data_IF_056190254378
#
_entry.id   IF_056190254378
#
_cell.length_a   1.000
_cell.length_b   1.000
_cell.length_c   1.000
_cell.angle_alpha   90.00
_cell.angle_beta   90.00
_cell.angle_gamma   90.00
#
_symmetry.space_group_name_H-M   'P 1'
#
loop_
_entity.id
_entity.type
_entity.pdbx_description
1 polymer ?
#
# COMPACT_ATOMS: atom_id res chain seq x y z
N UNK A 1 -77.85 22.69 15.14
CA UNK A 1 -77.84 21.19 15.18
C UNK A 1 -76.74 21.56 13.69
N UNK A 2 -75.18 21.97 13.92
CA UNK A 2 -74.18 22.09 12.91
C UNK A 2 -72.98 21.07 12.69
N UNK A 3 -72.96 20.00 12.06
CA UNK A 3 -72.25 18.80 12.21
C UNK A 3 -70.64 19.73 11.43
N UNK A 4 -69.96 19.69 12.00
CA UNK A 4 -68.78 19.70 10.85
C UNK A 4 -68.29 18.83 10.62
N UNK A 5 -67.69 18.54 9.29
CA UNK A 5 -66.91 17.33 8.65
C UNK A 5 -65.82 17.59 8.94
N UNK A 6 -64.51 17.01 9.31
CA UNK A 6 -63.02 17.21 9.28
C UNK A 6 -62.88 16.32 7.98
N UNK A 7 -62.39 16.96 6.65
CA UNK A 7 -61.41 16.27 5.58
C UNK A 7 -59.86 16.28 6.34
N UNK A 8 -59.37 15.16 6.53
CA UNK A 8 -57.95 14.94 7.03
C UNK A 8 -57.07 14.66 5.57
N UNK A 9 -56.55 15.55 5.25
CA UNK A 9 -55.33 15.82 4.02
C UNK A 9 -54.34 14.32 4.67
N UNK A 10 -53.65 13.41 4.61
CA UNK A 10 -52.99 12.38 4.02
C UNK A 10 -51.69 12.87 3.23
N UNK A 11 -50.58 13.27 3.37
CA UNK A 11 -50.12 14.15 3.07
C UNK A 11 -48.63 12.87 3.09
N UNK A 12 -48.59 12.43 1.56
CA UNK A 12 -48.01 11.13 1.01
C UNK A 12 -46.13 11.44 0.89
N UNK A 13 -45.56 11.18 2.01
CA UNK A 13 -44.23 11.46 1.75
C UNK A 13 -43.60 10.62 1.23
N UNK A 14 -43.04 10.66 -0.23
CA UNK A 14 -42.15 10.18 -1.44
C UNK A 14 -40.84 10.18 -0.81
N UNK A 15 -40.13 9.10 0.11
CA UNK A 15 -39.10 9.42 0.41
C UNK A 15 -38.27 9.15 -0.63
N UNK A 16 -37.65 9.89 -1.68
CA UNK A 16 -36.67 9.75 -2.74
C UNK A 16 -35.81 9.61 -2.33
N UNK A 17 -35.28 8.05 -2.20
CA UNK A 17 -34.31 7.34 -1.86
C UNK A 17 -33.06 8.15 -3.29
N UNK A 18 -32.33 8.70 -2.64
CA UNK A 18 -30.86 9.53 -2.99
C UNK A 18 -30.18 8.57 -4.01
N UNK A 19 -30.27 7.35 -4.57
CA UNK A 19 -29.17 6.56 -4.94
C UNK A 19 -28.09 6.94 -5.21
N UNK A 20 -26.78 7.08 -4.73
CA UNK A 20 -25.42 7.76 -5.03
C UNK A 20 -25.10 7.27 -6.26
N UNK A 21 -25.63 7.34 -7.76
CA UNK A 21 -24.88 7.53 -8.95
C UNK A 21 -23.32 7.95 -8.78
N UNK A 22 -22.76 6.41 -8.97
CA UNK A 22 -21.23 6.86 -8.92
C UNK A 22 -21.06 7.88 -10.09
N UNK A 23 -20.38 8.55 -10.07
CA UNK A 23 -19.71 10.02 -10.53
C UNK A 23 -18.71 8.85 -11.78
N UNK A 24 -19.20 9.67 -13.29
CA UNK A 24 -19.07 9.39 -13.94
C UNK A 24 -17.69 9.51 -14.38
N UNK A 25 -16.56 8.45 -14.91
CA UNK A 25 -15.22 9.13 -15.18
C UNK A 25 -15.48 9.97 -15.90
N UNK A 26 -14.01 10.83 -16.06
CA UNK A 26 -13.41 11.39 -17.04
C UNK A 26 -13.51 10.72 -18.48
N UNK A 27 -13.38 11.72 -19.78
CA UNK A 27 -12.80 10.90 -20.86
C UNK A 27 -11.61 10.39 -20.44
N UNK A 28 -10.80 11.09 -19.95
CA UNK A 28 -9.17 11.01 -19.62
C UNK A 28 -9.26 9.89 -18.87
N UNK A 29 -9.97 9.37 -17.74
CA UNK A 29 -10.28 8.55 -16.99
C UNK A 29 -11.04 7.11 -17.62
N UNK A 30 -11.31 7.59 -18.24
CA UNK A 30 -11.87 6.44 -18.82
C UNK A 30 -10.71 5.35 -19.95
N UNK A 31 -9.82 6.36 -20.66
CA UNK A 31 -8.41 6.15 -21.26
C UNK A 31 -7.47 5.20 -20.55
N UNK A 32 -7.66 5.89 -18.98
CA UNK A 32 -6.67 5.62 -18.28
C UNK A 32 -7.05 3.79 -17.76
N UNK A 33 -8.54 3.45 -17.73
CA UNK A 33 -9.28 2.06 -17.23
C UNK A 33 -8.66 1.28 -18.36
N UNK A 34 -9.19 1.60 -19.33
CA UNK A 34 -8.28 0.99 -20.68
C UNK A 34 -7.47 0.52 -20.50
N UNK A 35 -6.18 1.16 -20.32
CA UNK A 35 -5.24 1.08 -20.37
C UNK A 35 -4.42 0.09 -19.14
N UNK A 36 -5.11 0.41 -17.66
CA UNK A 36 -4.69 -0.67 -16.93
C UNK A 36 -5.58 -1.55 -16.97
N UNK A 37 -6.55 -2.38 -18.22
CA UNK A 37 -6.86 -3.71 -18.62
C UNK A 37 -5.62 -3.99 -19.55
N UNK A 38 -5.29 -3.46 -20.47
CA UNK A 38 -4.82 -3.97 -21.50
C UNK A 38 -2.89 -4.19 -21.32
N UNK A 39 -2.82 -5.74 -21.82
CA UNK A 39 -2.18 -6.55 -21.81
C UNK A 39 -1.06 -6.63 -22.97
N UNK A 40 -1.77 -5.71 -23.87
CA UNK A 40 -0.75 -5.73 -25.09
C UNK A 40 0.30 -4.62 -24.81
N UNK A 41 -0.06 -3.68 -23.50
CA UNK A 41 1.49 -2.80 -23.17
C UNK A 41 2.63 -3.26 -22.70
N UNK A 42 2.70 -4.52 -22.22
CA UNK A 42 3.93 -5.51 -22.04
C UNK A 42 4.11 -5.86 -22.72
N UNK A 43 5.80 -6.36 -22.85
CA UNK A 43 6.51 -6.95 -23.94
C UNK A 43 6.28 -8.67 -24.39
N UNK A 44 5.73 -9.62 -23.45
CA UNK A 44 4.85 -10.23 -23.56
C UNK A 44 3.83 -10.04 -23.92
N UNK A 45 2.61 -9.04 -24.24
CA UNK A 45 1.08 -9.06 -24.84
C UNK A 45 0.54 -9.69 -23.70
N UNK A 46 0.75 -10.08 -22.67
CA UNK A 46 0.03 -11.02 -21.65
C UNK A 46 -0.15 -10.02 -19.82
N UNK A 47 0.52 -9.03 -19.63
CA UNK A 47 0.78 -8.39 -18.42
C UNK A 47 -0.29 -7.19 -18.90
N UNK A 48 -1.02 -7.19 -18.23
CA UNK A 48 -1.75 -5.63 -17.64
C UNK A 48 -1.36 -5.06 -16.51
N UNK A 49 -1.45 -3.63 -15.84
CA UNK A 49 -1.52 -3.69 -14.74
C UNK A 49 -2.65 -4.06 -14.04
N UNK A 50 -3.97 -4.53 -14.12
CA UNK A 50 -4.51 -5.40 -13.30
C UNK A 50 -4.22 -7.04 -12.95
N UNK A 51 -3.19 -7.53 -13.89
CA UNK A 51 -3.09 -8.68 -14.04
C UNK A 51 -1.92 -9.15 -12.94
N UNK A 52 -1.21 -7.72 -12.07
CA UNK A 52 -0.80 -8.02 -10.68
C UNK A 52 -0.97 -6.88 -9.82
N UNK A 53 -2.18 -6.55 -9.73
CA UNK A 53 -3.00 -5.37 -9.57
C UNK A 53 -4.59 -5.89 -9.03
N UNK A 54 -5.40 -6.75 -8.82
CA UNK A 54 -6.01 -7.44 -9.17
C UNK A 54 -7.83 -6.41 -8.85
N UNK A 55 -8.03 -5.81 -9.23
CA UNK A 55 -9.43 -5.21 -8.43
C UNK A 55 -10.17 -6.64 -7.48
N UNK A 56 -10.53 -7.65 -7.41
CA UNK A 56 -11.35 -8.54 -6.78
C UNK A 56 -10.02 -8.52 -5.19
N UNK A 57 -9.09 -8.63 -5.60
CA UNK A 57 -8.22 -8.09 -4.04
C UNK A 57 -7.68 -6.85 -3.74
N UNK A 58 -8.64 -5.77 -3.60
CA UNK A 58 -8.34 -4.54 -3.38
C UNK A 58 -7.17 -3.70 -4.54
N UNK A 59 -7.19 -4.34 -5.75
CA UNK A 59 -5.73 -3.70 -6.20
C UNK A 59 -4.27 -4.61 -6.10
N UNK A 60 -4.06 -4.92 -4.79
CA UNK A 60 -2.83 -5.97 -4.56
C UNK A 60 -3.17 -7.41 -5.42
N UNK A 61 -2.25 -7.76 -5.12
CA UNK A 61 -1.60 -9.55 -5.85
C UNK A 61 -2.69 -10.69 -5.68
N UNK A 62 -3.17 -10.98 -6.74
CA UNK A 62 -4.03 -11.99 -6.98
C UNK A 62 -4.13 -12.92 -5.64
N UNK A 63 -5.31 -13.79 -5.38
CA UNK A 63 -5.38 -14.35 -3.86
C UNK A 63 -4.41 -15.63 -4.34
N UNK A 64 -4.36 -15.90 -5.69
CA UNK A 64 -3.47 -17.00 -6.35
C UNK A 64 -2.05 -16.86 -6.67
N UNK A 65 -1.36 -15.63 -6.38
CA UNK A 65 -0.76 -15.05 -6.92
C UNK A 65 1.00 -15.88 -6.02
N UNK A 66 2.22 -15.73 -6.87
CA UNK A 66 2.90 -16.07 -5.93
C UNK A 66 3.69 -14.81 -4.45
N UNK A 67 4.58 -15.31 -3.98
CA UNK A 67 5.23 -14.11 -3.20
C UNK A 67 5.46 -12.65 -3.64
N UNK A 68 6.53 -12.92 -4.84
CA UNK A 68 6.36 -12.27 -5.40
C UNK A 68 5.47 -12.29 -7.05
N UNK A 69 5.36 -11.74 -7.90
CA UNK A 69 4.87 -11.77 -9.35
C UNK A 69 5.60 -11.74 -10.39
N UNK A 70 5.79 -12.68 -11.72
CA UNK A 70 7.01 -12.96 -12.33
C UNK A 70 6.37 -11.90 -13.53
N UNK A 71 7.09 -11.41 -13.94
CA UNK A 71 7.26 -10.68 -15.85
C UNK A 71 8.62 -10.83 -16.62
N UNK A 72 8.19 -9.95 -17.43
CA UNK A 72 9.31 -10.50 -18.54
C UNK A 72 8.93 -11.12 -20.07
N UNK A 73 9.32 -10.60 -20.96
CA UNK A 73 9.26 -11.44 -21.93
C UNK A 73 8.90 -12.64 -21.87
N UNK A 74 8.95 -13.56 -21.15
CA UNK A 74 9.04 -14.81 -21.16
C UNK A 74 8.14 -15.44 -19.89
N UNK A 75 7.47 -14.34 -19.26
CA UNK A 75 7.09 -14.92 -18.00
C UNK A 75 7.54 -15.36 -17.06
N UNK A 76 8.74 -15.20 -16.75
CA UNK A 76 9.94 -16.30 -16.14
C UNK A 76 10.78 -15.18 -15.21
N UNK A 77 10.46 -13.99 -15.29
CA UNK A 77 11.38 -13.33 -14.31
C UNK A 77 10.76 -12.92 -13.22
N UNK A 78 11.44 -13.67 -11.90
CA UNK A 78 10.54 -12.53 -10.58
C UNK A 78 10.90 -11.49 -10.04
N UNK A 79 9.86 -10.89 -9.78
CA UNK A 79 9.81 -9.76 -9.03
C UNK A 79 10.95 -9.25 -7.63
N UNK A 80 11.38 -8.32 -7.21
CA UNK A 80 12.06 -7.84 -5.83
C UNK A 80 10.79 -8.19 -5.42
N UNK A 81 9.81 -7.60 -4.96
CA UNK A 81 8.98 -7.32 -3.81
C UNK A 81 7.72 -7.89 -3.57
N UNK A 82 6.96 -8.29 -2.76
CA UNK A 82 5.53 -7.93 -2.85
C UNK A 82 4.66 -7.17 -3.64
N UNK A 83 3.19 -7.48 -4.42
CA UNK A 83 2.43 -6.17 -4.85
C UNK A 83 1.64 -5.67 -4.17
N UNK A 84 2.21 -4.22 -3.60
CA UNK A 84 1.19 -3.13 -2.53
C UNK A 84 -0.52 -3.23 -3.35
N UNK A 85 -1.45 -2.59 -2.50
CA UNK A 85 -2.34 -2.25 -3.03
C UNK A 85 -1.93 -0.95 -3.71
N UNK A 86 -2.82 -0.60 -4.88
CA UNK A 86 -3.27 0.92 -5.14
C UNK A 86 -4.31 1.31 -4.52
N UNK A 87 -4.90 0.88 -3.65
CA UNK A 87 -6.01 1.58 -2.90
C UNK A 87 -5.57 2.84 -1.84
N UNK A 88 -6.42 3.66 -1.66
CA UNK A 88 -6.07 4.96 -0.81
C UNK A 88 -4.47 5.72 -1.11
N UNK A 89 -4.49 5.78 -2.20
CA UNK A 89 -2.91 6.31 -2.81
C UNK A 89 -2.97 7.72 -3.07
N UNK A 90 -3.81 8.53 -3.59
CA UNK A 90 -4.75 9.74 -3.38
C UNK A 90 -3.95 10.84 -2.67
N UNK A 91 -3.79 9.90 -1.38
CA UNK A 91 -3.42 11.30 -0.12
C UNK A 91 -1.56 11.25 -0.07
N UNK A 92 -1.13 9.95 -0.72
CA UNK A 92 0.29 10.05 -0.69
C UNK A 92 0.99 11.20 -1.08
N UNK A 93 1.67 12.38 -0.04
CA UNK A 93 2.76 13.10 -0.35
C UNK A 93 3.46 12.71 -1.11
N UNK A 94 4.27 13.56 -1.95
CA UNK A 94 5.62 13.68 -2.48
C UNK A 94 6.69 13.43 -1.65
N UNK A 95 7.67 12.35 -1.89
CA UNK A 95 8.88 11.82 -1.34
C UNK A 95 9.93 13.21 -0.84
N UNK A 96 10.00 13.18 0.48
CA UNK A 96 10.67 13.82 1.07
C UNK A 96 11.90 13.46 2.12
N UNK A 97 13.03 14.12 1.72
CA UNK A 97 14.23 13.38 2.75
C UNK A 97 13.97 13.81 4.36
N UNK A 98 13.14 14.75 4.75
CA UNK A 98 13.01 15.13 6.03
C UNK A 98 11.70 15.50 5.94
N UNK A 99 11.16 15.23 7.23
CA UNK A 99 9.62 15.44 7.53
C UNK A 99 9.53 16.11 8.54
N UNK A 100 8.79 16.86 9.13
CA UNK A 100 8.90 17.57 10.80
C UNK A 100 7.42 17.46 11.51
N UNK A 101 7.85 17.43 12.56
CA UNK A 101 6.38 17.92 13.18
C UNK A 101 7.06 18.69 14.38
N UNK A 102 6.38 19.99 14.52
CA UNK A 102 5.99 21.35 15.37
C UNK A 102 5.91 20.42 17.21
N UNK A 103 6.59 20.58 17.95
CA UNK A 103 6.60 20.34 19.03
C UNK A 103 7.17 21.73 20.21
N UNK A 104 5.66 22.34 20.02
CA UNK A 104 6.41 23.37 20.92
C UNK A 104 6.83 24.27 19.78
N UNK A 105 8.08 24.80 20.67
CA UNK A 105 8.68 25.82 20.02
C UNK A 105 10.42 24.91 19.26
N UNK A 106 9.69 24.02 19.48
CA UNK A 106 10.71 22.85 18.29
C UNK A 106 10.62 22.20 17.51
N UNK A 107 11.05 22.53 16.41
CA UNK A 107 10.81 21.36 15.20
C UNK A 107 11.82 20.02 15.13
N UNK A 108 11.08 19.05 15.41
CA UNK A 108 11.78 17.86 14.89
C UNK A 108 12.19 16.77 13.78
N UNK A 109 12.90 16.49 13.30
CA UNK A 109 13.17 15.99 11.76
C UNK A 109 12.70 14.82 11.98
N UNK A 110 11.09 13.77 11.62
CA UNK A 110 11.67 12.36 12.01
C UNK A 110 11.86 11.65 10.81
N UNK A 111 12.57 12.66 9.49
CA UNK A 111 13.16 11.78 8.82
C UNK A 111 12.25 11.62 7.01
N UNK A 112 12.75 10.55 6.36
CA UNK A 112 11.81 10.50 5.11
C UNK A 112 10.53 10.26 5.61
N UNK A 113 9.89 10.44 4.42
CA UNK A 113 8.35 10.46 4.33
C UNK A 113 8.06 10.82 3.05
N UNK A 114 6.54 9.76 2.41
CA UNK A 114 6.14 10.31 1.00
C UNK A 114 6.17 8.83 0.23
N UNK A 115 5.82 9.19 -0.92
CA UNK A 115 6.56 8.84 -2.53
C UNK A 115 5.78 7.88 -2.39
N UNK A 116 5.49 7.13 -3.88
CA UNK A 116 5.28 6.28 -4.26
C UNK A 116 6.04 4.92 -4.26
N UNK A 117 5.45 3.06 -4.18
CA UNK A 117 6.41 2.55 -4.26
C UNK A 117 6.62 2.32 -2.90
N UNK A 118 7.49 1.29 -2.51
CA UNK A 118 7.92 0.87 -1.31
C UNK A 118 8.99 1.51 -0.27
N UNK A 119 9.71 2.32 -1.72
CA UNK A 119 11.08 2.57 -1.60
C UNK A 119 10.73 4.76 -2.12
N UNK A 120 9.68 4.35 -2.18
CA UNK A 120 9.58 5.98 -2.42
C UNK A 120 9.97 6.80 -3.51
N UNK A 121 10.55 6.17 -4.19
CA UNK A 121 11.00 6.38 -6.09
C UNK A 121 10.39 6.59 -6.68
N UNK A 122 8.99 7.45 -6.65
CA UNK A 122 8.26 7.85 -7.24
C UNK A 122 7.68 9.30 -6.55
N UNK A 123 7.34 10.23 -7.12
CA UNK A 123 6.64 11.16 -6.33
C UNK A 123 5.22 11.51 -6.84
N UNK A 124 4.59 10.67 -7.76
CA UNK A 124 3.23 10.60 -7.88
C UNK A 124 2.71 10.12 -8.56
N UNK A 125 1.37 9.33 -8.79
CA UNK A 125 0.93 8.32 -9.48
C UNK A 125 1.34 8.37 -10.83
N UNK A 126 1.60 8.82 -11.44
CA UNK A 126 2.01 9.52 -13.33
C UNK A 126 3.49 8.56 -13.27
N UNK A 127 4.39 9.29 -12.21
CA UNK A 127 5.41 8.38 -12.39
C UNK A 127 5.50 7.52 -11.82
N UNK A 128 5.08 6.41 -10.67
CA UNK A 128 4.36 5.32 -10.46
C UNK A 128 4.59 4.73 -11.74
N UNK A 129 3.34 4.76 -12.61
CA UNK A 129 2.49 3.93 -13.47
C UNK A 129 3.69 3.67 -14.50
N UNK A 130 4.53 4.63 -14.53
CA UNK A 130 5.86 4.87 -15.67
C UNK A 130 6.89 3.74 -15.39
N UNK A 131 7.15 3.28 -14.43
CA UNK A 131 7.97 2.51 -13.76
C UNK A 131 8.00 0.79 -13.63
N UNK A 132 6.53 0.32 -13.86
CA UNK A 132 6.36 -1.00 -14.19
C UNK A 132 6.30 -1.20 -15.90
N UNK A 133 5.81 -0.53 -16.38
CA UNK A 133 6.16 -0.33 -18.08
C UNK A 133 7.43 -0.66 -18.66
N UNK A 134 8.88 -0.39 -17.73
CA UNK A 134 10.15 -0.41 -18.19
C UNK A 134 11.42 -1.62 -17.40
N UNK A 135 10.09 -2.13 -16.74
CA UNK A 135 11.01 -2.42 -15.57
C UNK A 135 10.81 -4.21 -16.34
N UNK A 136 12.01 -4.80 -16.46
CA UNK A 136 12.69 -5.93 -17.09
C UNK A 136 12.01 -6.87 -16.03
N UNK A 137 11.40 -7.26 -14.94
CA UNK A 137 10.48 -8.33 -14.03
C UNK A 137 9.33 -8.40 -13.98
N UNK A 138 8.71 -7.07 -15.15
CA UNK A 138 7.50 -6.39 -14.73
C UNK A 138 6.47 -6.99 -16.39
N UNK A 139 6.66 -5.61 -16.97
CA UNK A 139 6.12 -5.11 -18.53
C UNK A 139 7.29 -5.16 -19.22
N UNK A 140 8.27 -4.82 -19.12
CA UNK A 140 9.77 -5.46 -19.64
C UNK A 140 9.21 -5.11 -21.25
N UNK A 141 9.37 -3.55 -21.54
CA UNK A 141 9.74 -2.72 -22.62
C UNK A 141 11.02 -2.13 -22.52
N UNK A 142 11.94 -2.25 -23.58
CA UNK A 142 13.47 -2.02 -23.91
C UNK A 142 13.14 -0.59 -23.17
N UNK A 143 12.25 0.08 -24.19
CA UNK A 143 12.38 1.92 -23.96
C UNK A 143 11.14 2.41 -24.12
N UNK A 144 10.77 3.53 -23.89
CA UNK A 144 9.55 4.89 -24.18
C UNK A 144 8.93 4.50 -25.15
N UNK A 145 10.22 4.16 -26.28
CA UNK A 145 9.77 4.06 -28.12
C UNK A 145 8.53 2.95 -28.52
N UNK A 146 9.30 1.62 -27.69
CA UNK A 146 8.06 1.10 -27.70
C UNK A 146 7.06 0.64 -26.98
N UNK A 147 7.23 1.36 -25.87
CA UNK A 147 5.60 1.61 -25.14
C UNK A 147 4.73 2.58 -26.29
N UNK A 148 5.48 3.96 -26.88
CA UNK A 148 4.66 4.31 -27.87
C UNK A 148 4.68 3.76 -28.99
N UNK A 149 5.37 2.66 -29.22
CA UNK A 149 4.85 2.27 -30.59
C UNK A 149 3.76 1.15 -29.88
N UNK A 150 3.35 0.57 -29.04
CA UNK A 150 2.63 -0.37 -28.47
C UNK A 150 1.32 0.55 -28.24
N UNK A 151 1.14 1.50 -28.10
CA UNK A 151 0.00 2.49 -27.97
C UNK A 151 -0.61 2.69 -28.94
N UNK A 152 0.22 3.12 -30.19
CA UNK A 152 -0.23 3.41 -31.84
C UNK A 152 -0.72 2.23 -31.72
N UNK A 153 0.31 0.85 -31.70
CA UNK A 153 -0.46 -0.44 -32.64
C UNK A 153 -2.10 -0.39 -31.79
N UNK A 154 -2.78 0.44 -31.38
CA UNK A 154 -3.92 0.33 -30.68
C UNK A 154 -4.74 1.46 -30.67
N UNK A 155 -4.00 2.37 -31.58
CA UNK A 155 -4.94 3.34 -31.32
C UNK A 155 -5.05 4.62 -30.37
N UNK A 156 -4.67 3.99 -29.31
CA UNK A 156 -4.68 4.89 -27.85
C UNK A 156 -3.63 6.51 -28.17
N UNK A 157 -2.96 6.31 -29.01
CA UNK A 157 -2.39 7.87 -29.68
C UNK A 157 -3.44 8.62 -30.42
N UNK A 158 -4.49 8.21 -30.95
CA UNK A 158 -4.98 9.23 -31.68
C UNK A 158 -6.45 9.53 -30.26
N UNK A 159 -6.86 8.75 -29.60
CA UNK A 159 -7.58 8.92 -28.40
C UNK A 159 -7.16 9.85 -27.19
N UNK A 160 -5.99 9.60 -27.10
CA UNK A 160 -4.96 10.76 -26.21
C UNK A 160 -4.40 12.36 -26.88
N UNK A 161 -4.56 12.17 -28.26
CA UNK A 161 -4.78 13.36 -28.87
C UNK A 161 -5.87 14.01 -28.52
N UNK A 162 -7.01 13.46 -29.13
CA UNK A 162 -8.52 14.17 -29.21
C UNK A 162 -8.95 14.88 -27.52
N UNK A 163 -8.16 13.76 -26.73
CA UNK A 163 -8.20 14.15 -25.48
C UNK A 163 -7.43 15.46 -24.87
N UNK A 164 -6.01 15.65 -25.27
CA UNK A 164 -5.18 17.01 -24.96
C UNK A 164 -5.49 17.99 -25.95
N UNK A 165 -5.94 17.85 -26.80
CA UNK A 165 -6.12 18.86 -28.51
C UNK A 165 -4.46 19.22 -28.47
N UNK A 166 -3.21 17.63 -27.76
CA UNK A 166 -2.36 18.08 -28.62
C UNK A 166 -1.05 16.97 -29.73
N UNK A 167 -0.64 17.63 -30.32
CA UNK A 167 -0.12 15.93 -31.44
C UNK A 167 1.24 14.86 -30.66
N UNK A 168 1.00 13.90 -30.34
CA UNK A 168 2.09 13.50 -29.32
C UNK A 168 2.68 12.69 -30.15
N UNK A 169 3.25 13.36 -30.95
CA UNK A 169 4.34 12.39 -31.96
C UNK A 169 5.74 11.87 -31.71
N UNK A 170 6.09 12.68 -30.30
CA UNK A 170 7.35 12.00 -29.68
C UNK A 170 6.86 11.18 -28.92
N UNK A 171 7.64 10.35 -28.82
CA UNK A 171 7.56 9.16 -27.86
C UNK A 171 7.16 9.20 -26.07
N UNK A 172 8.07 10.20 -25.92
CA UNK A 172 7.92 10.42 -24.43
C UNK A 172 6.76 11.46 -24.06
N UNK A 173 6.04 12.09 -25.03
CA UNK A 173 4.99 12.87 -24.71
C UNK A 173 3.46 12.12 -24.58
N UNK A 174 3.81 11.10 -25.99
CA UNK A 174 2.63 9.97 -25.80
C UNK A 174 2.45 9.20 -24.55
N UNK A 175 3.66 8.69 -24.34
CA UNK A 175 3.80 7.94 -23.01
C UNK A 175 3.31 8.14 -21.82
N UNK A 176 3.98 9.92 -21.63
CA UNK A 176 3.19 10.76 -20.51
C UNK A 176 2.01 10.95 -20.56
N UNK A 177 0.90 11.62 -21.54
CA UNK A 177 -0.43 11.26 -21.66
C UNK A 177 -1.13 10.14 -21.19
N UNK A 178 -0.19 8.99 -21.76
CA UNK A 178 -1.04 7.59 -21.39
C UNK A 178 -0.57 7.65 -19.48
N UNK A 179 0.37 7.59 -19.41
CA UNK A 179 0.51 7.84 -17.38
C UNK A 179 -0.49 8.79 -16.62
N UNK A 180 -0.66 9.81 -17.32
CA UNK A 180 -1.69 11.28 -16.99
C UNK A 180 -3.10 10.61 -16.94
N UNK A 181 -3.67 9.88 -18.15
CA UNK A 181 -4.80 8.91 -18.00
C UNK A 181 -4.66 8.05 -17.05
N UNK A 182 -4.08 6.84 -16.49
CA UNK A 182 -3.64 6.19 -15.65
C UNK A 182 -3.86 6.79 -14.15
N UNK A 183 -3.18 7.80 -13.97
CA UNK A 183 -3.25 8.70 -12.87
C UNK A 183 -4.64 9.23 -12.85
N UNK A 184 -5.32 9.79 -13.45
CA UNK A 184 -6.53 9.72 -13.54
C UNK A 184 -7.78 9.38 -13.43
N UNK A 185 -7.49 7.58 -14.12
CA UNK A 185 -8.16 6.85 -13.72
C UNK A 185 -8.10 6.28 -12.09
N UNK A 186 -7.03 6.19 -11.84
CA UNK A 186 -7.02 5.84 -9.95
C UNK A 186 -7.18 6.75 -9.13
N UNK A 187 -7.66 7.99 -9.74
CA UNK A 187 -7.96 9.16 -8.58
C UNK A 187 -9.55 9.39 -8.53
N UNK A 188 -10.21 9.12 -10.00
CA UNK A 188 -11.36 9.41 -10.05
C UNK A 188 -12.46 7.77 -9.88
N UNK A 189 -11.57 6.96 -9.90
CA UNK A 189 -13.00 5.52 -10.06
C UNK A 189 -12.55 4.86 -8.30
N UNK A 190 -14.11 5.56 -7.84
CA UNK A 190 -14.40 5.13 -6.25
C UNK A 190 -14.04 3.66 -6.10
N UNK A 191 -13.28 2.48 -7.13
CA UNK A 191 -12.81 1.63 -6.28
C UNK A 191 -11.40 1.18 -6.02
N UNK A 192 -10.95 2.40 -5.78
CA UNK A 192 -9.38 2.90 -5.96
C UNK A 192 -9.67 3.59 -4.09
N UNK A 193 -10.72 3.91 -3.75
CA UNK A 193 -11.05 4.64 -2.30
C UNK A 193 -12.17 4.76 -1.89
N UNK A 194 -13.18 3.60 -1.72
CA UNK A 194 -14.25 2.95 -1.58
C UNK A 194 -14.65 3.70 -0.19
N UNK A 195 -14.31 3.54 0.55
CA UNK A 195 -14.54 4.16 2.36
C UNK A 195 -15.76 3.51 3.05
N UNK A 196 -15.77 2.25 2.39
CA UNK A 196 -17.01 1.55 2.75
C UNK A 196 -17.01 -0.02 3.51
N UNK A 197 -15.72 0.42 4.36
CA UNK A 197 -15.46 -0.42 5.33
C UNK A 197 -16.29 -0.61 6.63
N UNK A 198 -16.36 -1.67 7.41
CA UNK A 198 -17.08 -1.54 8.45
C UNK A 198 -16.53 -0.80 9.85
N UNK A 199 -15.37 -0.96 9.59
CA UNK A 199 -14.79 0.66 10.23
C UNK A 199 -15.63 2.01 10.24
N UNK A 200 -15.61 2.14 8.92
CA UNK A 200 -16.04 3.22 8.30
C UNK A 200 -17.48 3.84 8.53
N UNK A 201 -18.49 2.51 8.35
CA UNK A 201 -19.67 2.76 9.17
C UNK A 201 -19.84 2.83 10.49
N UNK A 202 -18.79 2.21 10.84
CA UNK A 202 -18.55 2.78 12.27
C UNK A 202 -18.40 3.93 13.01
N UNK A 203 -17.46 4.64 12.17
CA UNK A 203 -17.53 5.79 12.30
C UNK A 203 -18.47 6.77 12.14
N UNK A 204 -19.35 6.38 11.06
CA UNK A 204 -20.54 7.20 10.78
C UNK A 204 -21.67 6.98 11.67
N UNK A 205 -21.88 6.13 12.55
CA UNK A 205 -23.04 5.67 13.50
C UNK A 205 -23.75 4.60 13.05
N UNK A 206 -23.27 4.14 11.46
CA UNK A 206 -24.10 3.10 10.84
C UNK A 206 -24.23 2.00 11.13
N UNK A 207 -23.27 1.33 12.36
CA UNK A 207 -22.89 0.13 12.51
C UNK A 207 -21.79 -0.01 14.01
N UNK A 208 -22.08 -1.01 14.74
CA UNK A 208 -21.09 -1.21 15.65
C UNK A 208 -19.65 -2.19 15.63
N UNK A 209 -19.08 -1.68 16.70
CA UNK A 209 -18.12 -2.62 16.03
C UNK A 209 -18.30 -3.60 17.61
N UNK A 210 -17.90 -4.75 17.78
CA UNK A 210 -17.73 -6.04 18.49
C UNK A 210 -16.73 -5.39 19.91
N UNK A 211 -17.19 -6.34 21.28
CA UNK A 211 -16.21 -6.01 22.46
C UNK A 211 -14.87 -5.77 21.90
N UNK A 212 -14.49 -7.09 21.01
CA UNK A 212 -13.41 -7.99 20.72
C UNK A 212 -12.80 -6.98 19.56
N UNK A 213 -13.25 -6.48 18.84
CA UNK A 213 -12.65 -4.88 17.66
C UNK A 213 -12.50 -4.05 18.51
N UNK A 214 -13.36 -3.62 19.67
CA UNK A 214 -13.33 -2.24 20.32
C UNK A 214 -12.20 -2.22 20.95
N UNK A 215 -11.64 -3.64 21.97
CA UNK A 215 -10.48 -3.31 22.27
C UNK A 215 -9.49 -3.58 21.62
N UNK A 216 -9.40 -4.13 20.23
CA UNK A 216 -8.49 -4.64 19.87
C UNK A 216 -8.46 -3.05 19.09
N UNK A 217 -8.93 -2.16 18.97
CA UNK A 217 -8.88 -0.59 18.49
C UNK A 217 -7.81 0.08 19.53
N UNK A 218 -8.30 -0.05 20.49
CA UNK A 218 -7.75 0.38 21.95
C UNK A 218 -6.52 0.16 22.11
N UNK A 219 -6.09 -1.90 21.96
CA UNK A 219 -4.75 -1.68 21.80
C UNK A 219 -3.84 -1.25 21.05
N UNK A 220 -4.24 -1.57 19.73
CA UNK A 220 -3.58 -0.87 18.20
C UNK A 220 -3.12 0.47 18.75
N UNK A 221 -4.11 1.27 19.09
CA UNK A 221 -3.57 3.34 19.76
C UNK A 221 -3.07 2.74 21.04
N UNK A 222 -3.16 2.26 21.71
CA UNK A 222 -2.66 2.28 23.01
C UNK A 222 -0.53 2.48 23.26
N UNK A 223 -0.13 3.46 23.78
CA UNK A 223 1.37 3.58 23.52
C UNK A 223 2.29 2.55 24.38
N UNK A 224 1.97 2.15 25.51
CA UNK A 224 2.03 1.03 26.32
C UNK A 224 1.86 -0.48 25.68
N UNK A 225 0.91 -0.43 24.90
CA UNK A 225 0.23 -1.86 24.16
C UNK A 225 0.68 -2.13 22.68
N UNK A 226 -0.17 -2.10 21.61
CA UNK A 226 0.55 -2.53 20.37
C UNK A 226 1.18 -1.25 19.82
N UNK A 227 0.99 -0.41 19.98
CA UNK A 227 1.59 1.65 19.88
C UNK A 227 1.52 1.39 18.17
N UNK A 228 0.20 0.77 17.41
CA UNK A 228 0.50 0.55 15.94
C UNK A 228 0.57 2.27 15.40
N UNK A 229 -0.51 2.66 16.21
CA UNK A 229 -0.99 4.49 15.94
C UNK A 229 0.37 5.14 15.73
N UNK A 230 1.03 4.70 16.16
CA UNK A 230 2.35 5.38 15.99
C UNK A 230 3.22 5.62 14.63
N UNK A 231 2.97 4.80 14.00
CA UNK A 231 3.17 4.71 12.23
C UNK A 231 2.18 4.85 11.72
N UNK A 232 1.17 3.80 12.02
CA UNK A 232 0.00 3.64 11.52
C UNK A 232 -1.31 4.72 11.85
N UNK A 233 -0.83 5.63 11.56
CA UNK A 233 -2.33 6.58 12.28
C UNK A 233 -3.75 6.67 12.01
N UNK A 234 -4.77 6.35 12.89
CA UNK A 234 -5.80 6.20 13.06
C UNK A 234 -6.60 7.91 13.26
N UNK A 235 -6.12 8.94 12.76
CA UNK A 235 -6.44 10.03 12.81
C UNK A 235 -7.49 10.20 11.67
N UNK A 236 -8.17 10.94 11.33
CA UNK A 236 -9.31 11.47 10.37
C UNK A 236 -8.44 12.59 9.52
N UNK A 237 -8.10 12.53 8.06
CA UNK A 237 -7.82 13.21 7.41
C UNK A 237 -8.21 14.37 7.05
N UNK A 238 -7.87 15.24 5.90
CA UNK A 238 -8.24 16.63 6.11
C UNK A 238 -9.91 16.38 5.16
N UNK A 239 -10.41 17.47 5.99
CA UNK A 239 -12.07 17.28 5.74
C UNK A 239 -13.18 16.26 5.76
N UNK A 240 -12.32 15.58 7.37
CA UNK A 240 -13.34 14.48 7.71
C UNK A 240 -12.96 13.14 7.00
N UNK A 241 -12.25 13.04 6.14
CA UNK A 241 -11.95 11.68 5.50
C UNK A 241 -11.68 10.56 6.57
N UNK A 242 -12.18 9.21 6.54
CA UNK A 242 -11.70 8.00 7.30
C UNK A 242 -10.16 7.75 7.22
N UNK A 243 -9.37 7.67 8.52
CA UNK A 243 -8.33 7.26 8.60
C UNK A 243 -7.74 6.40 7.34
N UNK A 244 -6.82 6.47 6.65
CA UNK A 244 -5.73 5.68 5.71
C UNK A 244 -5.06 4.63 6.61
N UNK A 245 -4.48 5.07 8.14
CA UNK A 245 -3.93 4.13 8.95
C UNK A 245 -2.55 4.14 8.52
N UNK A 246 -2.08 5.12 7.97
CA UNK A 246 -0.43 5.26 7.77
C UNK A 246 0.05 6.43 7.90
N UNK A 247 1.19 7.42 8.43
CA UNK A 247 2.11 8.37 8.16
C UNK A 247 2.49 8.66 7.10
N UNK A 248 2.80 7.32 6.31
CA UNK A 248 3.88 7.62 5.02
C UNK A 248 5.29 7.72 5.38
N UNK A 249 5.54 7.92 6.48
CA UNK A 249 6.89 7.67 7.36
C UNK A 249 7.66 6.12 6.72
N UNK A 250 9.07 6.03 7.07
CA UNK A 250 10.00 4.46 6.74
C UNK A 250 10.93 4.21 7.62
N UNK A 251 10.37 3.02 7.60
CA UNK A 251 10.82 1.84 8.98
C UNK A 251 12.01 0.88 8.37
N UNK A 252 12.97 0.75 9.26
CA UNK A 252 14.05 -0.50 9.28
C UNK A 252 13.18 -1.40 10.23
N UNK A 253 12.23 -2.59 10.29
CA UNK A 253 11.73 -3.25 10.99
C UNK A 253 12.45 -4.34 11.42
N UNK A 254 13.67 -5.00 10.52
CA UNK A 254 14.48 -6.13 10.70
C UNK A 254 13.51 -7.47 10.11
N UNK A 255 12.58 -7.16 9.28
CA UNK A 255 12.46 -8.55 8.91
C UNK A 255 12.74 -9.62 8.38
N UNK A 256 12.72 -10.47 8.73
CA UNK A 256 13.52 -12.14 8.51
C UNK A 256 13.61 -12.24 7.02
N UNK A 257 14.65 -12.76 6.50
CA UNK A 257 15.32 -13.05 5.05
C UNK A 257 14.30 -13.76 4.93
N UNK A 258 13.63 -13.78 3.60
CA UNK A 258 12.33 -14.55 2.73
C UNK A 258 13.78 -15.62 1.95
N UNK A 259 13.79 -16.57 2.42
CA UNK A 259 15.15 -17.79 1.01
C UNK A 259 14.14 -17.98 -0.17
N UNK A 260 12.73 -18.19 0.48
CA UNK A 260 11.96 -18.55 -1.11
C UNK A 260 12.25 -17.48 -2.32
N UNK A 261 12.63 -16.06 -2.36
CA UNK A 261 12.89 -15.12 -3.32
C UNK A 261 14.56 -15.58 -4.15
N UNK A 262 14.41 -15.83 -5.13
CA UNK A 262 15.53 -16.41 -5.82
C UNK A 262 16.63 -14.90 -5.60
N UNK A 263 16.80 -13.77 -5.96
CA UNK A 263 17.33 -13.09 -5.37
C UNK A 263 17.66 -13.49 -3.79
N UNK A 264 17.15 -13.32 -2.76
CA UNK A 264 17.94 -13.61 -1.53
C UNK A 264 18.41 -14.65 -1.17
N UNK A 265 18.56 -16.14 -1.97
CA UNK A 265 19.15 -17.17 -2.09
C UNK A 265 20.48 -16.50 -2.47
N UNK A 266 21.01 -15.44 -3.28
CA UNK A 266 22.37 -15.12 -3.35
C UNK A 266 23.17 -14.50 -1.94
N UNK A 267 24.13 -14.69 -1.64
CA UNK A 267 24.97 -14.71 -0.41
C UNK A 267 24.95 -13.01 -0.30
N UNK A 268 25.21 -12.08 -1.16
CA UNK A 268 25.37 -10.62 -1.19
C UNK A 268 24.45 -9.66 -1.43
N UNK A 269 23.08 -10.37 -1.76
CA UNK A 269 22.09 -9.43 -2.43
C UNK A 269 21.43 -9.26 -0.72
N UNK A 270 20.96 -7.55 -1.08
CA UNK A 270 19.93 -7.21 0.20
C UNK A 270 19.41 -6.33 -0.60
N UNK A 271 17.71 -6.65 -0.46
CA UNK A 271 16.85 -5.31 -0.85
C UNK A 271 17.11 -4.05 0.64
N UNK A 272 17.62 -3.24 0.12
CA UNK A 272 18.08 -1.91 1.20
C UNK A 272 16.91 -0.72 1.41
N UNK A 273 15.96 -1.43 0.43
CA UNK A 273 14.70 -0.05 0.37
C UNK A 273 15.21 1.16 -0.04
N UNK A 274 15.13 2.07 0.70
CA UNK A 274 15.57 3.71 0.13
C UNK A 274 16.87 3.45 -0.20
N UNK A 275 18.10 2.36 0.08
CA UNK A 275 19.42 2.65 -0.37
C UNK A 275 19.59 1.91 -1.39
N UNK A 276 18.49 1.10 -2.18
CA UNK A 276 18.13 0.28 -3.33
C UNK A 276 17.93 -1.50 -3.13
N UNK A 277 18.16 -1.94 -3.92
CA UNK A 277 18.41 -1.84 -5.62
C UNK A 277 17.72 -1.07 -6.23
N UNK A 278 16.27 -0.68 -6.03
CA UNK A 278 15.69 -0.27 -7.11
C UNK A 278 15.76 1.13 -7.27
N UNK A 279 16.33 1.81 -5.79
CA UNK A 279 16.24 3.09 -5.51
C UNK A 279 17.93 3.59 -5.93
N UNK A 280 18.22 4.82 -5.98
CA UNK A 280 19.92 4.99 -6.44
C UNK A 280 20.55 6.21 -5.50
N UNK A 281 19.04 7.18 -5.54
CA UNK A 281 19.47 8.54 -4.79
C UNK A 281 19.63 8.69 -3.47
N UNK A 282 19.49 7.83 -2.43
CA UNK A 282 19.32 7.81 -0.78
C UNK A 282 20.80 6.82 -1.09
N UNK A 283 21.44 6.23 -1.80
CA UNK A 283 22.51 5.03 -1.61
C UNK A 283 23.57 6.01 -0.88
N UNK A 284 23.67 7.33 -0.70
CA UNK A 284 24.64 7.61 0.44
C UNK A 284 24.09 7.94 1.72
N UNK A 285 22.61 7.87 1.77
CA UNK A 285 22.33 7.99 3.27
C UNK A 285 22.22 6.85 4.20
N UNK A 286 23.41 6.29 4.61
CA UNK A 286 23.57 4.94 5.07
C UNK A 286 22.56 4.52 6.51
N UNK A 287 22.52 5.69 6.86
CA UNK A 287 21.20 5.50 8.17
C UNK A 287 20.08 5.00 8.01
N UNK A 288 19.68 4.97 6.27
CA UNK A 288 18.39 5.00 6.14
C UNK A 288 18.46 3.64 5.60
N UNK A 289 19.38 2.89 5.06
CA UNK A 289 19.31 1.42 4.68
C UNK A 289 18.58 0.46 5.18
N UNK A 290 17.57 -0.43 4.77
CA UNK A 290 16.90 -1.08 5.26
C UNK A 290 15.33 -0.51 4.99
N UNK A 291 15.10 0.74 5.62
CA UNK A 291 13.70 1.48 5.75
C UNK A 291 12.95 1.40 4.71
N UNK A 292 11.96 0.86 4.48
CA UNK A 292 10.55 0.74 3.90
C UNK A 292 9.59 1.62 4.51
N UNK A 293 8.78 1.90 3.41
CA UNK A 293 7.63 2.62 3.80
C UNK A 293 6.43 2.85 4.93
N UNK A 294 5.97 2.75 5.44
CA UNK A 294 4.66 2.23 6.29
C UNK A 294 3.30 2.28 5.01
N UNK A 295 3.02 1.17 5.27
CA UNK A 295 1.79 0.76 4.16
C UNK A 295 0.26 1.56 4.45
N UNK A 296 -0.73 1.67 3.60
CA UNK A 296 -1.96 1.82 4.32
C UNK A 296 -2.44 0.46 4.92
N UNK A 297 -3.07 0.26 6.59
CA UNK A 297 -3.64 -0.88 6.55
C UNK A 297 -5.32 -1.19 6.15
N UNK A 298 -5.94 -0.63 5.32
CA UNK A 298 -7.04 -0.48 4.63
C UNK A 298 -6.92 -1.64 3.75
N UNK A 299 -7.72 -2.78 4.14
CA UNK A 299 -8.05 -4.03 3.04
C UNK A 299 -6.50 -4.92 3.76
N UNK A 300 -5.75 -4.65 4.96
CA UNK A 300 -4.77 -5.39 5.11
C UNK A 300 -4.87 -7.02 5.62
N UNK A 301 -6.22 -7.54 5.87
CA UNK A 301 -6.62 -8.55 6.37
C UNK A 301 -6.73 -9.42 4.67
N UNK A 302 -7.06 -8.71 3.72
CA UNK A 302 -7.22 -9.09 2.68
C UNK A 302 -5.48 -9.85 2.00
N UNK A 303 -4.64 -9.57 2.36
CA UNK A 303 -3.39 -9.61 2.09
C UNK A 303 -2.96 -10.87 2.30
N UNK A 304 -2.15 -11.39 1.60
CA UNK A 304 -1.35 -12.97 1.45
C UNK A 304 0.21 -13.09 1.65
N UNK A 305 0.55 -12.13 1.59
CA UNK A 305 1.42 -11.37 1.49
C UNK A 305 2.35 -10.24 2.37
N UNK A 306 2.96 -9.98 3.17
CA UNK A 306 3.44 -8.95 4.22
C UNK A 306 5.01 -8.87 4.10
N UNK A 307 5.16 -7.95 4.60
CA UNK A 307 6.18 -6.81 4.36
C UNK A 307 6.82 -6.97 2.76
N UNK A 308 7.50 -5.89 2.74
CA UNK A 308 8.39 -5.87 0.99
C UNK A 308 9.12 -7.43 0.82
N UNK A 309 9.12 -8.24 1.26
CA UNK A 309 9.79 -9.69 1.16
C UNK A 309 9.05 -10.87 0.94
N UNK A 310 7.55 -10.08 1.40
CA UNK A 310 6.72 -11.61 2.10
C UNK A 310 7.05 -12.89 2.47
N UNK A 311 7.82 -12.29 4.02
CA UNK A 311 8.20 -13.29 4.48
C UNK A 311 6.98 -14.13 5.55
N UNK A 312 5.96 -13.58 5.32
CA UNK A 312 4.63 -13.66 6.35
C UNK A 312 3.47 -13.77 5.23
N UNK A 313 2.70 -14.89 5.59
CA UNK A 313 1.54 -15.36 4.65
C UNK A 313 0.13 -14.66 5.55
N UNK A 314 0.41 -14.84 6.89
CA UNK A 314 -0.81 -14.54 7.66
C UNK A 314 -0.60 -13.39 9.03
N UNK A 315 -1.57 -12.70 8.77
CA UNK A 315 -1.58 -11.28 9.70
C UNK A 315 -1.28 -11.68 11.03
N UNK A 316 -2.34 -12.57 11.45
CA UNK A 316 -1.74 -13.29 13.13
C UNK A 316 0.14 -13.22 13.04
N UNK A 317 0.74 -14.05 11.92
CA UNK A 317 2.04 -14.19 12.04
C UNK A 317 2.93 -12.67 11.97
N UNK A 318 2.22 -11.94 11.64
CA UNK A 318 2.85 -10.49 11.68
C UNK A 318 2.61 -9.63 13.00
N UNK A 319 1.44 -9.85 13.61
CA UNK A 319 0.97 -9.35 14.81
C UNK A 319 2.08 -10.36 15.30
N UNK A 320 2.24 -11.19 15.96
CA UNK A 320 3.62 -12.19 16.60
C UNK A 320 4.46 -11.67 16.38
N UNK A 321 4.88 -11.44 14.82
CA UNK A 321 6.28 -10.80 14.58
C UNK A 321 6.42 -9.55 15.30
N UNK A 322 5.50 -8.79 15.29
CA UNK A 322 5.62 -7.23 15.83
C UNK A 322 5.99 -6.78 17.32
N UNK A 323 4.85 -7.62 18.11
CA UNK A 323 5.29 -8.04 19.75
C UNK A 323 6.35 -9.16 20.44
N UNK A 324 6.96 -10.04 19.64
CA UNK A 324 7.71 -11.25 20.22
C UNK A 324 9.31 -10.38 19.41
N UNK A 325 9.29 -10.21 18.10
CA UNK A 325 10.75 -9.72 17.57
C UNK A 325 11.70 -9.64 18.61
N UNK A 326 11.58 -8.91 19.81
CA UNK A 326 12.86 -8.53 20.50
C UNK A 326 12.94 -9.37 21.48
N UNK A 327 11.65 -10.02 22.17
CA UNK A 327 11.26 -10.81 23.45
C UNK A 327 12.02 -12.49 23.07
N UNK A 328 11.62 -12.79 21.50
CA UNK A 328 12.01 -13.98 22.02
C UNK A 328 12.16 -14.00 19.90
N UNK A 329 13.08 -13.63 19.75
CA UNK A 329 14.14 -13.57 18.50
C UNK A 329 14.43 -15.34 17.72
N UNK A 330 14.72 -16.07 18.94
CA UNK A 330 15.08 -17.26 18.20
C UNK A 330 14.02 -17.75 17.24
N UNK A 331 12.51 -17.25 17.51
CA UNK A 331 11.40 -17.99 16.72
C UNK A 331 11.41 -17.52 15.29
N UNK A 332 11.96 -16.06 15.05
CA UNK A 332 12.04 -15.11 14.03
C UNK A 332 13.28 -15.39 12.99
N UNK A 333 14.69 -15.78 13.85
CA UNK A 333 16.18 -15.53 13.05
C UNK A 333 16.55 -16.64 12.88
N UNK A 334 17.31 -17.28 12.03
CA UNK A 334 18.17 -18.54 11.82
C UNK A 334 19.52 -18.38 13.01
N UNK A 335 20.07 -19.56 13.59
CA UNK A 335 21.01 -19.66 14.40
C UNK A 335 22.36 -20.27 13.18
N UNK A 336 23.01 -19.84 12.95
CA UNK A 336 24.74 -20.29 12.40
C UNK A 336 25.31 -20.57 13.03
N UNK A 337 25.98 -21.18 13.71
CA UNK A 337 27.33 -21.65 14.48
C UNK A 337 26.66 -21.69 15.95
N UNK A 338 25.79 -21.64 16.18
CA UNK A 338 25.54 -21.38 17.51
C UNK A 338 25.12 -19.80 17.67
N UNK A 339 25.05 -19.43 17.23
CA UNK A 339 24.79 -17.78 17.04
C UNK A 339 24.00 -17.56 16.30
N UNK A 340 22.85 -16.34 16.80
CA UNK A 340 21.91 -15.96 16.47
C UNK A 340 21.67 -14.96 15.37
N UNK A 341 21.20 -14.80 14.70
CA UNK A 341 21.80 -14.01 12.76
C UNK A 341 19.80 -12.95 13.18
N UNK A 342 20.06 -12.24 14.09
CA UNK A 342 19.49 -11.59 14.25
C UNK A 342 19.30 -10.12 12.70
N UNK A 343 17.96 -9.84 12.43
CA UNK A 343 17.97 -8.98 11.14
C UNK A 343 18.77 -9.47 10.17
N UNK A 344 18.16 -10.79 9.54
CA UNK A 344 18.94 -11.32 8.53
C UNK A 344 19.13 -10.65 7.23
N UNK A 345 17.93 -10.32 7.25
CA UNK A 345 17.79 -9.71 5.79
C UNK A 345 18.50 -8.47 5.68
N UNK A 346 19.21 -7.94 6.16
CA UNK A 346 20.22 -6.72 6.51
C UNK A 346 21.64 -7.14 6.55
N UNK A 347 22.72 -6.56 5.68
CA UNK A 347 24.14 -6.86 6.45
C UNK A 347 24.27 -6.25 7.43
N UNK A 348 25.53 -7.20 7.86
CA UNK A 348 26.04 -6.61 9.86
C UNK A 348 25.97 -4.99 9.73
N UNK A 349 26.51 -4.05 8.54
CA UNK A 349 26.85 -3.09 8.33
C UNK A 349 25.48 -2.30 8.93
N UNK A 350 24.29 -2.17 8.54
CA UNK A 350 22.98 -1.68 8.90
C UNK A 350 22.44 -2.22 9.75
N UNK A 351 22.41 -3.21 10.77
CA UNK A 351 21.38 -4.16 11.72
C UNK A 351 21.49 -2.60 12.80
N UNK A 352 22.44 -1.89 12.73
CA UNK A 352 22.03 -0.74 13.80
C UNK A 352 20.84 0.05 13.28
N UNK A 353 20.61 0.45 12.27
CA UNK A 353 19.21 0.93 11.70
C UNK A 353 17.99 0.79 11.86
N UNK A 354 17.69 -0.40 12.74
CA UNK A 354 16.31 -1.48 12.95
C UNK A 354 16.36 -0.51 13.89
N UNK A 355 14.52 -0.07 14.38
CA UNK A 355 14.24 0.10 15.00
C UNK A 355 13.48 -0.74 16.52
N UNK A 356 14.65 -0.16 17.30
CA UNK A 356 14.53 -0.93 18.92
C UNK A 356 13.86 -0.32 20.14
N UNK A 357 13.47 1.28 19.09
CA UNK A 357 13.36 2.07 20.36
C UNK A 357 11.97 2.73 20.60
N UNK A 358 11.10 2.05 19.67
CA UNK A 358 9.94 2.25 19.82
C UNK A 358 9.32 1.03 19.93
N UNK A 359 8.17 1.27 21.25
CA UNK A 359 6.96 -0.06 21.72
C UNK A 359 6.61 -0.79 20.17
N UNK A 360 5.77 -1.34 19.72
CA UNK A 360 6.58 -2.21 20.74
C UNK A 360 7.83 -3.26 20.51
N UNK A 361 8.62 -2.09 19.46
CA UNK A 361 10.40 -3.19 19.31
C UNK A 361 11.18 -3.10 20.11
N UNK A 362 10.75 -2.57 21.50
CA UNK A 362 12.11 -1.68 22.66
C UNK A 362 11.96 -2.52 23.92
N UNK A 363 11.17 -4.13 23.49
CA UNK A 363 11.73 -5.40 24.55
C UNK A 363 12.96 -5.96 24.66
N UNK A 364 13.10 -6.14 25.91
CA UNK A 364 14.27 -7.17 26.03
C UNK A 364 13.94 -8.72 25.55
N UNK A 365 15.16 -9.43 25.14
CA UNK A 365 15.20 -11.12 24.97
C UNK A 365 14.49 -11.72 26.11
N UNK A 366 13.48 -12.61 26.21
CA UNK A 366 13.10 -13.18 27.48
C UNK A 366 12.16 -12.10 27.86
N UNK A 367 11.94 -11.43 27.52
CA UNK A 367 10.38 -10.00 28.31
C UNK A 367 9.52 -10.75 28.18
N UNK A 368 8.39 -10.02 28.74
CA UNK A 368 6.94 -9.93 27.96
C UNK A 368 6.69 -9.64 26.85
N UNK A 369 6.19 -10.03 25.78
CA UNK A 369 5.77 -9.25 24.98
C UNK A 369 4.41 -8.29 25.12
N UNK A 370 4.87 -6.91 24.22
CA UNK A 370 3.60 -6.05 24.09
C UNK A 370 2.25 -6.45 24.67
N UNK A 371 1.76 -7.56 23.87
CA UNK A 371 0.12 -7.89 23.45
C UNK A 371 0.50 -9.52 23.76
N UNK A 372 -0.56 -10.26 24.75
CA UNK A 372 -1.02 -11.42 24.64
C UNK A 372 -1.74 -12.38 23.57
N UNK A 373 -1.74 -13.56 23.35
CA UNK A 373 -2.59 -14.35 22.74
C UNK A 373 -3.70 -13.73 22.05
N UNK A 374 -4.40 -13.70 23.42
CA UNK A 374 -6.16 -12.98 23.48
C UNK A 374 -5.80 -11.16 22.81
N UNK A 375 -5.29 -10.37 23.47
CA UNK A 375 -5.11 -9.28 22.76
C UNK A 375 -4.60 -9.24 21.17
N UNK A 376 -3.78 -10.07 20.81
CA UNK A 376 -3.14 -10.27 19.17
C UNK A 376 -4.83 -10.45 18.35
N UNK A 377 -5.54 -11.38 19.00
CA UNK A 377 -6.60 -11.86 18.39
C UNK A 377 -7.61 -10.78 17.85
N UNK A 378 -7.59 -9.68 19.20
CA UNK A 378 -8.55 -8.64 19.19
C UNK A 378 -8.05 -7.35 18.20
N UNK A 379 -6.49 -7.18 18.41
CA UNK A 379 -6.08 -6.26 17.42
C UNK A 379 -6.29 -7.36 15.93
N UNK A 380 -6.26 -8.27 15.06
CA UNK A 380 -6.37 -8.78 14.26
C UNK A 380 -7.67 -8.69 14.11
N UNK A 381 -9.02 -9.40 14.87
CA UNK A 381 -10.69 -8.85 14.57
C UNK A 381 -10.74 -7.19 14.46
N UNK A 382 -10.14 -6.06 15.08
CA UNK A 382 -10.41 -4.65 14.62
C UNK A 382 -9.72 -4.24 13.29
N UNK A 383 -8.68 -4.95 12.73
CA UNK A 383 -7.76 -5.04 11.53
C UNK A 383 -8.78 -5.54 10.44
N UNK A 384 -9.23 -6.64 10.81
CA UNK A 384 -10.16 -7.25 9.97
C UNK A 384 -11.73 -6.18 9.33
N UNK A 385 -12.01 -5.48 9.99
CA UNK A 385 -12.70 -4.02 10.00
C UNK A 385 -12.38 -3.21 9.23
N UNK A 386 -11.42 -2.68 8.95
CA UNK A 386 -10.62 -2.14 7.95
C UNK A 386 -10.70 -2.44 6.39
N UNK A 387 -11.48 -3.64 6.57
CA UNK A 387 -11.46 -4.07 4.54
C UNK A 387 -12.66 -3.50 4.03
N UNK A 388 -12.81 -3.10 2.84
CA UNK A 388 -13.53 -2.93 2.23
C UNK A 388 -14.73 -3.47 1.92
N UNK A 389 -15.94 -3.24 2.18
CA UNK A 389 -17.14 -4.03 0.86
C UNK A 389 -16.91 -4.35 -0.25
N UNK A 390 -16.73 -5.38 -0.85
CA UNK A 390 -17.17 -6.04 -2.67
C UNK A 390 -17.79 -5.07 -3.15
#
# INVERSE_FOLDING_TARGET
MHGLVRLGFAMLLTLLGAGTVAAELSPQARVGRQLFFEPGLSDSGKLACSSCHDPANAYAAPATAQVVMSGGAGLNRPGLRTVPSLRYLADTPRFSRHSYVDRGSEREDLGPAGGFMLDGRADNLRQQALLPLLDRAEMANGSLEEVARRLRDRSYDRELEQLTGMTLGAARDLVAAAADALERFELEDSSFHPYNSRFDRYLRGESALSADEQEGMRLFISPVKGNCAACHTATTGPGGRPPIFTDFSYHALGVPRNRALAANRQAGFFDLGLCGPQRSDMRAEQQYCGYFKTPTLRNVARRHYFFHNGRFTALADVLHFYVERDTNPGRWYPALGGKLQRFDDLPARYRANVNISDAPLNRDPGGQPALNAKEIEQVSAFLETLNDAD
#
